data_IF_913160554372
#
_entry.id   IF_913160554372
#
_cell.length_a   1.000
_cell.length_b   1.000
_cell.length_c   1.000
_cell.angle_alpha   90.00
_cell.angle_beta   90.00
_cell.angle_gamma   90.00
#
_symmetry.space_group_name_H-M   'P 1'
#
loop_
_entity.id
_entity.type
_entity.pdbx_description
1 polymer ?
#
# COMPACT_ATOMS: atom_id res chain seq x y z
N UNK A 1 -28.02 23.53 4.31
CA UNK A 1 -26.50 23.86 4.33
C UNK A 1 -26.58 24.50 5.31
N UNK A 2 -27.34 24.14 6.74
CA UNK A 2 -26.55 24.93 7.87
C UNK A 2 -25.96 23.88 9.01
N UNK A 3 -25.62 23.10 8.17
CA UNK A 3 -24.75 21.93 9.29
C UNK A 3 -22.80 22.04 8.57
N UNK A 4 -22.34 22.68 9.55
CA UNK A 4 -20.98 22.80 9.61
C UNK A 4 -19.87 21.93 9.00
N UNK A 5 -20.57 20.62 9.54
CA UNK A 5 -20.10 19.45 9.25
C UNK A 5 -20.25 18.66 7.33
N UNK A 6 -21.00 19.55 6.69
CA UNK A 6 -21.38 19.19 5.46
C UNK A 6 -20.63 18.50 4.85
N UNK A 7 -19.14 18.59 4.71
CA UNK A 7 -18.39 18.58 4.33
C UNK A 7 -17.54 16.86 4.09
N UNK A 8 -17.73 16.19 5.19
CA UNK A 8 -17.23 14.93 5.86
C UNK A 8 -18.44 14.28 5.66
N UNK A 9 -19.72 14.74 5.04
CA UNK A 9 -20.39 13.29 4.19
C UNK A 9 -19.92 12.41 3.63
N UNK A 10 -18.90 12.54 2.97
CA UNK A 10 -18.38 12.08 1.65
C UNK A 10 -16.59 12.30 1.63
N UNK A 11 -16.05 11.11 1.40
CA UNK A 11 -14.91 11.26 1.38
C UNK A 11 -14.37 11.43 -0.10
N UNK A 12 -12.82 11.34 -0.40
CA UNK A 12 -12.87 11.13 -1.84
C UNK A 12 -12.70 12.43 -2.79
N UNK A 13 -13.26 13.39 -2.23
CA UNK A 13 -13.62 14.63 -3.13
C UNK A 13 -12.13 15.81 -3.65
N UNK A 14 -12.34 15.85 -4.83
CA UNK A 14 -11.22 16.80 -5.27
C UNK A 14 -10.43 17.54 -4.14
N UNK A 15 -9.29 17.86 -4.55
CA UNK A 15 -8.38 18.61 -3.55
C UNK A 15 -8.93 19.88 -2.98
N UNK A 16 -9.39 21.08 -4.68
CA UNK A 16 -10.04 22.15 -4.33
C UNK A 16 -11.61 22.20 -4.05
N UNK A 17 -12.11 20.95 -3.40
CA UNK A 17 -13.10 21.01 -2.95
C UNK A 17 -12.93 20.47 -1.34
N UNK A 18 -12.02 20.26 -1.42
CA UNK A 18 -11.82 19.67 0.07
C UNK A 18 -10.91 18.70 0.43
N UNK A 19 -10.77 17.66 -0.93
CA UNK A 19 -10.12 16.67 -0.37
C UNK A 19 -9.06 16.54 0.13
N UNK A 20 -8.57 15.13 0.67
CA UNK A 20 -7.36 15.71 1.10
C UNK A 20 -5.69 14.53 -0.18
N UNK A 21 -4.77 15.59 -0.01
CA UNK A 21 -3.43 15.11 -0.82
C UNK A 21 -2.94 13.78 -0.49
N UNK A 22 -2.24 13.08 -1.77
CA UNK A 22 -2.20 11.73 -1.73
C UNK A 22 -3.15 10.28 -1.23
N UNK A 23 -4.52 10.80 -1.43
CA UNK A 23 -5.93 10.27 -1.67
C UNK A 23 -5.48 8.92 -2.41
N UNK A 24 -5.45 9.66 -4.10
CA UNK A 24 -4.93 8.22 -5.20
C UNK A 24 -3.98 7.68 -5.08
N UNK A 25 -2.87 7.61 -4.44
CA UNK A 25 -1.58 6.69 -4.42
C UNK A 25 -1.82 6.08 -2.92
N UNK A 26 -2.67 6.31 -2.35
CA UNK A 26 -3.26 6.19 -0.80
C UNK A 26 -3.03 4.38 -0.88
N UNK A 27 -4.04 3.54 -1.51
CA UNK A 27 -3.86 2.17 -0.86
C UNK A 27 -2.54 1.46 -1.72
N UNK A 28 -1.55 1.50 -2.99
CA UNK A 28 -0.61 1.31 -3.85
C UNK A 28 0.16 1.38 -2.37
N UNK A 29 0.36 2.85 -1.75
CA UNK A 29 1.48 3.23 -1.17
C UNK A 29 1.18 2.08 -0.08
N UNK A 30 0.05 2.18 1.01
CA UNK A 30 -0.44 1.11 1.61
C UNK A 30 0.40 -0.12 1.62
N UNK A 31 0.13 -1.00 0.42
CA UNK A 31 0.31 -1.92 0.35
C UNK A 31 1.66 -2.13 0.36
N UNK A 32 2.60 -0.93 -0.36
CA UNK A 32 4.54 -0.78 -0.79
C UNK A 32 4.84 -1.09 0.73
N UNK A 33 3.99 -0.26 2.25
CA UNK A 33 4.00 -0.64 3.78
C UNK A 33 4.24 -1.62 4.40
N UNK A 34 3.26 -2.56 3.74
CA UNK A 34 3.03 -3.88 3.86
C UNK A 34 4.14 -4.61 3.45
N UNK A 35 4.31 -4.82 2.92
CA UNK A 35 5.28 -5.21 1.91
C UNK A 35 6.58 -5.39 2.50
N UNK A 36 7.18 -3.92 2.53
CA UNK A 36 8.10 -3.60 3.63
C UNK A 36 8.37 -4.20 5.12
N UNK A 37 6.84 -3.85 5.89
CA UNK A 37 6.64 -4.74 7.23
C UNK A 37 7.50 -6.30 7.01
N UNK A 38 6.75 -6.52 6.08
CA UNK A 38 7.06 -8.05 5.68
C UNK A 38 8.81 -8.71 6.18
N UNK A 39 9.23 -7.68 5.49
CA UNK A 39 10.99 -8.00 4.93
C UNK A 39 11.57 -7.03 6.19
N UNK A 40 11.10 -6.81 7.05
CA UNK A 40 11.60 -6.27 8.85
C UNK A 40 11.74 -7.71 9.68
N UNK A 41 10.98 -8.78 9.47
CA UNK A 41 10.83 -9.81 10.00
C UNK A 41 11.53 -11.17 9.30
N UNK A 42 12.67 -11.23 9.69
CA UNK A 42 13.34 -12.31 9.43
C UNK A 42 13.08 -13.75 9.54
N UNK A 43 12.00 -14.14 10.54
CA UNK A 43 11.36 -15.38 11.05
C UNK A 43 10.21 -15.45 9.25
N UNK A 44 9.50 -14.46 9.56
CA UNK A 44 8.46 -14.25 8.56
C UNK A 44 8.79 -14.80 6.80
N UNK A 45 10.35 -14.30 6.82
CA UNK A 45 11.09 -14.46 5.40
C UNK A 45 11.21 -15.60 5.61
N UNK A 46 11.87 -16.53 6.64
CA UNK A 46 12.57 -17.47 6.41
C UNK A 46 11.49 -18.62 6.13
N UNK A 47 9.74 -18.64 7.12
CA UNK A 47 8.82 -19.08 7.23
C UNK A 47 8.32 -19.08 5.32
N UNK A 48 8.36 -17.66 4.82
CA UNK A 48 7.62 -17.77 3.57
C UNK A 48 8.99 -18.50 2.23
N UNK A 49 10.24 -18.38 2.39
CA UNK A 49 11.35 -19.17 1.61
C UNK A 49 11.87 -18.15 0.50
N UNK A 50 11.26 -17.06 1.38
CA UNK A 50 11.48 -15.52 0.61
C UNK A 50 12.51 -15.47 0.41
N UNK A 51 13.76 -14.82 -0.41
CA UNK A 51 15.32 -13.91 -0.34
C UNK A 51 15.18 -12.81 0.63
N UNK A 52 16.19 -12.18 1.37
CA UNK A 52 16.07 -11.54 2.27
C UNK A 52 16.13 -10.26 1.58
N UNK A 53 16.21 -9.71 0.32
CA UNK A 53 16.11 -8.68 -0.40
C UNK A 53 14.73 -8.52 -0.94
N UNK A 54 13.92 -7.73 -0.74
CA UNK A 54 12.72 -7.35 -1.85
C UNK A 54 13.33 -7.22 -3.60
N UNK A 55 14.28 -6.63 -3.49
CA UNK A 55 14.77 -6.36 -5.04
C UNK A 55 15.36 -8.05 -5.81
N UNK A 56 15.59 -9.00 -4.80
CA UNK A 56 16.17 -10.48 -5.29
C UNK A 56 14.40 -10.98 -5.43
N UNK A 57 13.91 -10.66 -5.25
CA UNK A 57 12.25 -11.66 -5.21
C UNK A 57 11.43 -11.03 -6.53
N UNK A 58 10.94 -12.34 -7.43
CA UNK A 58 10.16 -11.99 -8.58
C UNK A 58 8.69 -11.70 -8.14
N UNK A 59 8.40 -10.40 -9.01
CA UNK A 59 7.18 -10.10 -8.16
C UNK A 59 6.06 -10.10 -9.76
N UNK A 60 4.70 -10.43 -9.48
CA UNK A 60 3.77 -10.04 -10.65
C UNK A 60 2.43 -9.63 -9.70
N UNK A 61 2.17 -8.64 -10.79
CA UNK A 61 0.91 -7.89 -10.34
C UNK A 61 0.04 -7.61 -11.14
N UNK A 62 -1.03 -8.52 -10.79
CA UNK A 62 -2.29 -8.48 -11.43
C UNK A 62 -3.52 -6.98 -11.22
N UNK A 63 -3.39 -6.78 -12.44
CA UNK A 63 -4.26 -4.65 -12.60
C UNK A 63 -2.72 -4.02 -12.58
N UNK A 64 -3.04 -3.48 -13.76
CA UNK A 64 -2.68 -2.47 -13.79
C UNK A 64 -3.83 -0.54 -14.04
N UNK A 65 -4.68 -0.34 -12.60
CA UNK A 65 -5.63 0.11 -12.76
C UNK A 65 -5.00 1.06 -11.56
N UNK A 66 -6.30 1.86 -10.85
CA UNK A 66 -5.23 2.81 -9.70
C UNK A 66 -4.20 2.35 -8.84
N UNK A 67 -4.77 0.95 -7.75
CA UNK A 67 -3.92 0.20 -7.09
C UNK A 67 -2.24 0.00 -7.46
N UNK A 68 -2.67 -0.65 -8.58
CA UNK A 68 -1.93 -2.07 -9.58
C UNK A 68 -0.38 -1.01 -10.14
N UNK A 69 -0.97 0.10 -10.69
CA UNK A 69 0.26 1.29 -11.47
C UNK A 69 0.83 1.93 -10.13
N UNK A 70 0.20 2.28 -9.29
CA UNK A 70 0.65 3.06 -8.11
C UNK A 70 1.69 2.03 -7.43
N UNK A 71 0.98 1.10 -6.97
CA UNK A 71 2.19 0.33 -6.18
C UNK A 71 3.25 0.08 -7.06
N UNK A 72 3.02 -0.74 -8.22
CA UNK A 72 4.44 -0.83 -9.19
C UNK A 72 5.00 0.40 -9.09
N UNK A 73 4.69 1.41 -9.50
CA UNK A 73 5.56 2.82 -9.03
C UNK A 73 6.41 2.87 -8.01
N UNK A 74 5.87 3.09 -7.11
CA UNK A 74 6.65 2.54 -5.62
C UNK A 74 7.23 1.69 -5.61
N UNK A 75 7.16 0.37 -5.47
CA UNK A 75 7.63 -1.04 -5.50
C UNK A 75 8.88 -0.40 -6.30
N UNK A 76 8.86 0.04 -7.77
CA UNK A 76 9.91 0.15 -8.71
C UNK A 76 11.12 1.38 -8.48
N UNK A 77 10.22 2.17 -7.73
CA UNK A 77 11.31 3.93 -7.26
C UNK A 77 11.86 3.50 -6.36
N UNK A 78 11.42 3.05 -5.13
CA UNK A 78 11.56 3.67 -3.91
C UNK A 78 12.44 2.22 -3.35
N UNK A 79 11.27 0.84 -3.81
CA UNK A 79 12.96 -0.53 -2.92
C UNK A 79 13.56 -1.02 -4.38
N UNK A 80 13.22 -0.58 -5.36
CA UNK A 80 14.17 -1.26 -6.23
C UNK A 80 13.66 -2.78 -6.94
N UNK A 81 12.28 -2.83 -6.61
CA UNK A 81 11.90 -4.26 -6.53
C UNK A 81 11.98 -5.14 -8.25
N UNK A 82 11.57 -6.09 -8.10
CA UNK A 82 12.03 -6.68 -9.56
C UNK A 82 10.45 -7.33 -9.96
N UNK A 83 9.89 -6.35 -10.58
CA UNK A 83 8.31 -6.75 -11.10
C UNK A 83 8.19 -7.58 -12.76
N UNK A 84 8.16 -8.86 -13.07
CA UNK A 84 8.13 -9.45 -13.80
C UNK A 84 7.29 -9.87 -14.82
N UNK A 85 6.24 -9.38 -14.24
CA UNK A 85 4.77 -9.50 -15.10
C UNK A 85 3.82 -8.73 -14.69
N UNK A 86 2.93 -7.95 -15.13
CA UNK A 86 1.96 -6.98 -15.14
C UNK A 86 0.43 -7.42 -16.12
N UNK A 87 -0.36 -8.20 -15.18
CA UNK A 87 -1.45 -8.16 -16.30
C UNK A 87 -2.32 -7.25 -16.15
N UNK A 88 -3.43 -7.17 -17.23
CA UNK A 88 -4.46 -6.54 -17.44
C UNK A 88 -5.91 -7.09 -18.10
N UNK A 89 -6.82 -6.97 -18.03
CA UNK A 89 -8.02 -7.57 -18.74
C UNK A 89 -8.08 -7.94 -19.73
N UNK A 90 -6.94 -7.79 -20.87
CA UNK A 90 -6.49 -8.30 -22.14
C UNK A 90 -5.70 -9.49 -22.25
N UNK A 91 -4.79 -9.68 -21.21
CA UNK A 91 -3.36 -10.09 -21.17
C UNK A 91 -2.39 -9.69 -20.42
N UNK A 92 -1.51 -9.94 -20.18
CA UNK A 92 -0.39 -9.79 -19.50
C UNK A 92 0.81 -9.64 -19.74
N UNK A 93 2.18 -8.34 -19.39
CA UNK A 93 2.97 -8.58 -20.11
C UNK A 93 4.27 -9.15 -19.42
N UNK A 94 5.20 -9.84 -19.43
CA UNK A 94 6.07 -10.82 -18.99
C UNK A 94 7.73 -10.36 -19.57
N UNK A 95 7.98 -9.85 -18.43
CA UNK A 95 9.72 -9.61 -19.05
C UNK A 95 10.76 -10.23 -17.63
N UNK A 96 11.36 -12.02 -17.54
CA UNK A 96 11.85 -12.34 -16.68
C UNK A 96 12.73 -10.85 -16.21
N UNK A 97 13.87 -10.32 -16.75
CA UNK A 97 14.56 -9.53 -16.31
C UNK A 97 13.67 -8.08 -15.56
N UNK A 98 12.58 -8.07 -15.15
CA UNK A 98 11.76 -7.19 -14.98
C UNK A 98 11.44 -5.92 -15.98
N UNK A 99 10.19 -5.24 -15.88
CA UNK A 99 9.86 -4.51 -16.36
C UNK A 99 9.94 -3.31 -16.25
N UNK A 100 10.24 -2.12 -17.09
CA UNK A 100 10.58 -0.51 -16.66
C UNK A 100 9.10 -0.19 -16.55
N UNK A 101 8.58 -0.12 -15.24
CA UNK A 101 7.57 0.42 -14.79
C UNK A 101 7.44 2.01 -15.02
N UNK A 102 8.13 2.66 -14.96
CA UNK A 102 8.63 4.24 -15.42
C UNK A 102 7.58 4.84 -17.19
N UNK A 103 8.48 3.86 -17.80
CA UNK A 103 7.84 3.83 -19.27
C UNK A 103 6.73 3.00 -19.33
N UNK A 104 6.36 2.01 -18.75
CA UNK A 104 5.05 0.99 -18.98
C UNK A 104 4.37 2.67 -18.53
N UNK A 105 4.09 3.24 -17.25
CA UNK A 105 3.32 4.12 -17.06
C UNK A 105 3.27 5.60 -17.89
N UNK A 106 4.26 5.74 -18.83
CA UNK A 106 3.75 6.38 -19.52
C UNK A 106 3.62 6.29 -20.83
N UNK A 107 3.88 4.79 -21.36
CA UNK A 107 2.96 4.03 -22.22
C UNK A 107 1.59 3.82 -21.89
N UNK A 108 0.79 3.60 -21.04
CA UNK A 108 -0.58 3.32 -20.65
C UNK A 108 -1.22 4.63 -20.34
N UNK A 109 -0.89 5.59 -19.82
CA UNK A 109 -1.20 7.00 -19.98
C UNK A 109 -1.41 7.64 -21.53
N UNK A 110 -0.82 7.35 -22.40
CA UNK A 110 -1.34 7.51 -23.71
C UNK A 110 -2.27 6.67 -24.22
N UNK A 111 -1.87 5.29 -24.42
CA UNK A 111 -2.31 3.79 -25.23
C UNK A 111 -3.81 3.01 -24.59
N UNK A 112 -4.03 3.58 -22.86
CA UNK A 112 -4.90 2.82 -21.82
C UNK A 112 -4.87 1.76 -22.11
N UNK A 113 -3.39 1.01 -22.40
CA UNK A 113 -2.99 -0.75 -22.60
C UNK A 113 -1.81 -0.83 -22.42
N UNK A 114 -1.50 -1.75 -22.27
CA UNK A 114 -0.49 -2.70 -22.02
C UNK A 114 0.73 -3.49 -23.22
N UNK A 115 -0.65 -3.72 -24.28
CA UNK A 115 -0.25 -4.29 -25.68
C UNK A 115 0.91 -3.06 -26.68
N UNK A 116 1.59 -3.78 -26.85
CA UNK A 116 2.72 -3.69 -27.73
C UNK A 116 3.52 -2.61 -26.76
N UNK A 117 3.68 -2.88 -25.75
CA UNK A 117 4.57 -1.49 -25.03
C UNK A 117 5.53 -1.88 -25.47
N UNK A 118 6.55 -3.09 -26.51
CA UNK A 118 7.67 -3.63 -26.30
C UNK A 118 8.71 -3.78 -24.65
N UNK A 119 7.95 -3.41 -24.23
CA UNK A 119 8.73 -3.70 -22.80
C UNK A 119 9.18 -5.07 -22.03
N UNK A 120 8.40 -5.88 -22.72
CA UNK A 120 8.62 -7.36 -22.59
C UNK A 120 7.66 -7.94 -23.70
N UNK A 121 7.63 -9.27 -23.43
CA UNK A 121 6.51 -9.84 -24.04
C UNK A 121 5.54 -10.50 -23.52
N UNK A 122 4.60 -9.67 -24.51
CA UNK A 122 2.77 -9.55 -24.25
C UNK A 122 2.28 -11.20 -24.53
N UNK A 123 1.27 -11.65 -23.64
CA UNK A 123 0.64 -12.60 -23.46
C UNK A 123 -1.13 -12.05 -23.94
N UNK A 124 -1.90 -12.67 -24.94
CA UNK A 124 -3.11 -12.36 -24.96
C UNK A 124 -4.15 -13.39 -23.86
N UNK A 125 -3.29 -14.40 -22.83
CA UNK A 125 -4.60 -15.31 -21.88
C UNK A 125 -4.09 -14.42 -20.46
N UNK A 126 -4.95 -13.50 -20.02
CA UNK A 126 -4.65 -13.00 -18.82
C UNK A 126 -4.70 -14.13 -17.71
N UNK A 127 -5.65 -15.22 -17.70
CA UNK A 127 -5.63 -16.25 -16.86
C UNK A 127 -3.99 -17.03 -16.35
N UNK A 128 -3.38 -17.11 -17.69
CA UNK A 128 -1.97 -17.74 -17.65
C UNK A 128 -1.16 -16.61 -16.44
N UNK A 129 -1.39 -15.66 -15.94
CA UNK A 129 -0.61 -14.61 -15.21
C UNK A 129 -0.25 -15.65 -14.17
N UNK A 130 -1.36 -15.85 -13.49
CA UNK A 130 -1.65 -15.92 -12.39
C UNK A 130 -1.12 -17.70 -11.98
N UNK A 131 -0.50 -18.32 -13.01
CA UNK A 131 -0.13 -19.74 -12.80
C UNK A 131 1.59 -19.23 -13.07
N UNK A 132 2.47 -17.96 -13.83
CA UNK A 132 3.69 -18.18 -13.86
C UNK A 132 3.97 -18.46 -12.21
N UNK A 133 5.55 -18.61 -12.34
CA UNK A 133 6.22 -19.01 -11.12
C UNK A 133 6.91 -17.38 -10.82
N UNK A 134 6.96 -17.31 -9.63
CA UNK A 134 7.17 -15.96 -8.95
C UNK A 134 7.57 -16.04 -7.58
N UNK A 135 7.78 -15.38 -6.89
CA UNK A 135 8.31 -15.08 -5.34
C UNK A 135 7.03 -14.61 -4.76
N UNK A 136 6.34 -13.68 -5.17
CA UNK A 136 5.50 -12.72 -4.40
C UNK A 136 4.59 -12.74 -5.76
N UNK A 137 3.06 -12.70 -5.34
CA UNK A 137 1.98 -12.94 -6.62
C UNK A 137 1.08 -11.45 -6.12
N UNK A 138 0.47 -10.36 -6.50
CA UNK A 138 -0.10 -9.34 -5.80
C UNK A 138 -1.14 -9.41 -6.73
N UNK A 139 -2.68 -10.10 -6.34
CA UNK A 139 -3.99 -9.58 -6.96
C UNK A 139 -4.28 -8.32 -6.18
N UNK A 140 -4.72 -7.35 -7.82
CA UNK A 140 -4.95 -6.17 -7.45
C UNK A 140 -6.23 -5.69 -8.71
N UNK A 141 -6.53 -6.48 -9.00
CA UNK A 141 -7.85 -6.27 -10.26
C UNK A 141 -9.10 -7.00 -9.66
N UNK A 142 -9.36 -8.20 -9.28
CA UNK A 142 -11.07 -8.38 -9.25
C UNK A 142 -10.73 -9.64 -8.46
N UNK A 143 -12.57 -9.50 -7.60
CA UNK A 143 -12.72 -10.70 -6.67
C UNK A 143 -13.09 -12.14 -7.34
N UNK A 144 -12.12 -13.22 -6.40
CA UNK A 144 -12.37 -14.76 -6.57
C UNK A 144 -11.44 -14.77 -8.22
N UNK A 145 -10.38 -14.14 -8.37
CA UNK A 145 -8.93 -14.06 -9.35
C UNK A 145 -8.77 -15.75 -8.91
N UNK A 146 -8.20 -16.56 -7.90
CA UNK A 146 -7.97 -17.69 -7.52
C UNK A 146 -8.91 -18.07 -6.84
N UNK A 147 -9.33 -19.07 -7.50
CA UNK A 147 -10.63 -20.32 -7.08
C UNK A 147 -9.92 -21.82 -6.99
N UNK A 148 -10.91 -22.35 -6.41
CA UNK A 148 -10.87 -24.24 -6.66
C UNK A 148 -10.14 -24.73 -8.07
N UNK A 149 -10.69 -23.87 -8.82
CA UNK A 149 -10.08 -24.50 -10.22
C UNK A 149 -8.81 -23.63 -11.07
N UNK A 150 -7.92 -23.40 -10.48
CA UNK A 150 -6.95 -22.56 -10.71
C UNK A 150 -5.25 -22.45 -9.19
N UNK A 151 -6.36 -23.12 -8.14
CA UNK A 151 -5.14 -22.85 -6.84
C UNK A 151 -4.23 -23.79 -7.37
N UNK A 152 -4.56 -24.98 -7.86
CA UNK A 152 -3.25 -25.96 -7.68
C UNK A 152 -2.22 -25.20 -8.79
N UNK A 153 -2.68 -24.83 -9.46
CA UNK A 153 -1.86 -23.96 -10.82
C UNK A 153 -0.31 -22.86 -10.29
N UNK A 154 -1.43 -21.98 -9.03
CA UNK A 154 -0.52 -21.75 -8.30
C UNK A 154 0.62 -21.21 -7.49
N UNK A 155 2.05 -21.22 -8.29
CA UNK A 155 3.22 -21.19 -7.95
C UNK A 155 4.39 -19.85 -7.56
N UNK A 156 3.70 -19.66 -6.38
CA UNK A 156 3.84 -18.56 -5.45
C UNK A 156 4.51 -18.82 -3.79
N UNK A 157 4.99 -18.08 -3.38
CA UNK A 157 5.46 -18.16 -1.75
C UNK A 157 4.77 -17.67 -0.96
N UNK A 158 4.21 -16.26 -1.73
CA UNK A 158 2.98 -14.88 -0.91
C UNK A 158 2.56 -14.35 -1.83
N UNK A 159 1.34 -14.51 -1.57
CA UNK A 159 0.24 -13.23 -2.01
C UNK A 159 -0.22 -12.42 -0.78
N UNK A 160 -0.14 -11.07 -1.74
CA UNK A 160 -0.35 -10.21 -0.87
C UNK A 160 -1.76 -9.44 -1.71
N UNK A 161 -2.96 -9.15 -0.55
CA UNK A 161 -4.78 -9.65 -1.54
C UNK A 161 -4.77 -7.75 -1.54
N UNK A 162 -4.50 -7.38 -2.71
CA UNK A 162 -4.49 -5.94 -3.19
C UNK A 162 -5.84 -5.77 -3.41
N UNK A 163 -6.32 -6.47 -4.12
CA UNK A 163 -8.15 -6.64 -4.32
C UNK A 163 -8.77 -6.98 -3.06
N UNK A 164 -10.14 -6.77 -3.19
CA UNK A 164 -11.49 -7.43 -2.43
C UNK A 164 -11.69 -8.30 -2.41
N UNK A 165 -11.33 -9.73 -1.57
CA UNK A 165 -12.05 -10.96 -1.83
C UNK A 165 -11.06 -11.90 -3.45
N UNK A 166 -9.98 -11.62 -3.44
CA UNK A 166 -9.17 -12.08 -4.85
C UNK A 166 -9.44 -13.41 -4.43
N UNK A 167 -9.13 -14.10 -3.35
CA UNK A 167 -8.89 -15.56 -3.09
C UNK A 167 -10.94 -15.71 -2.56
N UNK A 168 -10.94 -17.05 -2.77
CA UNK A 168 -12.13 -18.07 -2.44
C UNK A 168 -11.47 -18.72 -1.21
N UNK A 169 -12.73 -18.64 -0.26
CA UNK A 169 -12.52 -19.54 0.78
C UNK A 169 -11.52 -20.67 0.27
N UNK A 170 -12.10 -21.83 -0.10
CA UNK A 170 -12.19 -22.95 -0.51
C UNK A 170 -10.32 -23.09 -0.86
N UNK A 171 -10.19 -21.67 -1.79
CA UNK A 171 -8.76 -22.09 -2.86
C UNK A 171 -8.01 -21.22 -1.50
N UNK A 172 -7.90 -20.15 -0.93
CA UNK A 172 -6.97 -19.93 0.58
C UNK A 172 -6.77 -20.99 1.89
N UNK A 173 -8.04 -21.72 2.07
CA UNK A 173 -7.64 -23.23 2.60
C UNK A 173 -6.49 -24.12 2.00
N UNK A 174 -6.36 -24.21 0.78
CA UNK A 174 -5.73 -25.03 -0.03
C UNK A 174 -4.39 -24.56 -0.09
N UNK A 175 -4.21 -23.04 -0.60
CA UNK A 175 -2.73 -22.43 -0.02
C UNK A 175 -2.66 -21.85 0.70
N UNK A 176 -3.03 -22.10 2.15
CA UNK A 176 -2.55 -22.13 3.16
C UNK A 176 -2.11 -24.08 3.46
N UNK A 177 -2.48 -24.85 3.65
CA UNK A 177 -2.62 -26.33 3.17
C UNK A 177 -1.13 -26.65 2.42
N UNK A 178 -0.42 -25.92 1.48
CA UNK A 178 0.52 -25.72 0.35
C UNK A 178 1.71 -25.17 1.35
N UNK A 179 1.82 -24.22 2.25
CA UNK A 179 2.06 -23.49 3.05
C UNK A 179 2.52 -22.14 2.48
N UNK A 180 1.59 -21.47 1.52
CA UNK A 180 1.69 -20.28 0.85
C UNK A 180 1.17 -18.91 2.06
N UNK A 181 2.19 -18.52 2.06
CA UNK A 181 1.83 -17.00 3.06
C UNK A 181 1.06 -16.16 2.22
N UNK A 182 -0.32 -16.07 2.85
CA UNK A 182 -1.36 -15.24 2.65
C UNK A 182 -1.58 -14.17 3.56
N UNK A 183 -1.48 -12.40 2.68
CA UNK A 183 -1.62 -11.44 3.83
C UNK A 183 -3.10 -11.28 3.33
N UNK A 184 -3.82 -10.68 3.93
CA UNK A 184 -5.18 -10.79 3.81
C UNK A 184 -5.86 -9.08 3.13
N UNK A 185 -6.79 -9.30 2.48
CA UNK A 185 -7.29 -7.78 1.82
C UNK A 185 -7.67 -7.03 2.86
N UNK A 186 -8.73 -7.72 4.43
CA UNK A 186 -8.55 -6.48 5.19
C UNK A 186 -8.04 -5.92 5.76
N UNK A 187 -6.63 -6.36 5.44
CA UNK A 187 -5.49 -5.53 5.97
C UNK A 187 -5.03 -4.72 5.04
N UNK A 188 -4.38 -4.99 4.22
CA UNK A 188 -3.48 -4.80 2.74
C UNK A 188 -4.21 -3.77 2.48
N UNK A 189 -5.38 -3.49 1.89
CA UNK A 189 -5.82 -2.83 0.64
C UNK A 189 -6.42 -1.30 1.84
N UNK A 190 -6.10 -1.45 2.94
CA UNK A 190 -6.98 -0.32 3.86
C UNK A 190 -6.31 0.75 3.93
N UNK A 191 -5.13 0.92 3.06
CA UNK A 191 -4.52 2.18 2.80
C UNK A 191 -5.71 3.45 2.45
N UNK A 192 -6.06 3.20 1.47
CA UNK A 192 -7.10 4.12 0.82
C UNK A 192 -8.34 4.76 2.17
N UNK A 193 -8.90 3.41 2.84
CA UNK A 193 -9.48 4.17 3.89
C UNK A 193 -8.66 5.05 5.19
N UNK A 194 -7.71 4.54 4.84
CA UNK A 194 -6.68 4.79 6.02
C UNK A 194 -6.87 6.89 5.71
N UNK A 195 -6.48 6.88 5.03
CA UNK A 195 -6.79 7.91 3.77
C UNK A 195 -7.82 8.98 3.78
N UNK A 196 -8.82 8.19 4.04
CA UNK A 196 -10.16 8.82 3.87
C UNK A 196 -10.46 9.25 4.86
N UNK A 197 -10.26 8.29 6.50
CA UNK A 197 -10.41 8.94 7.60
C UNK A 197 -9.24 10.40 7.72
N UNK A 198 -8.30 10.27 7.24
CA UNK A 198 -7.66 11.64 7.73
C UNK A 198 -8.31 12.48 6.83
N UNK A 199 -8.62 12.41 5.55
CA UNK A 199 -9.62 13.24 4.84
C UNK A 199 -11.16 14.05 5.68
N UNK A 200 -11.81 13.11 6.40
CA UNK A 200 -13.06 12.92 7.29
C UNK A 200 -12.64 13.88 8.53
N UNK A 201 -11.58 13.47 9.14
CA UNK A 201 -11.12 14.30 10.26
C UNK A 201 -10.51 15.86 9.92
N UNK A 202 -9.97 15.68 8.81
CA UNK A 202 -9.31 17.32 8.04
C UNK A 202 -10.94 18.12 7.95
N UNK A 203 -11.58 17.78 7.53
CA UNK A 203 -13.55 18.19 6.89
C UNK A 203 -13.98 18.82 8.60
N UNK A 204 -14.12 17.72 9.60
CA UNK A 204 -14.76 17.59 11.19
C UNK A 204 -14.16 18.38 11.78
N UNK A 205 -12.39 18.71 11.75
CA UNK A 205 -11.65 20.05 12.61
C UNK A 205 -11.81 20.96 12.08
N UNK A 206 -12.12 21.52 11.03
CA UNK A 206 -12.03 22.29 10.51
C UNK A 206 -10.82 23.23 10.04
N UNK A 207 -9.61 22.74 10.21
CA UNK A 207 -8.45 22.88 10.46
C UNK A 207 -7.41 21.78 9.29
N UNK A 208 -6.79 23.11 8.55
CA UNK A 208 -5.97 22.64 7.65
C UNK A 208 -4.91 22.03 8.10
N UNK A 209 -4.69 20.37 7.73
CA UNK A 209 -3.30 19.53 8.04
C UNK A 209 -2.12 20.25 8.04
N UNK A 210 -1.18 20.24 8.70
CA UNK A 210 0.08 20.99 8.75
C UNK A 210 0.50 22.36 8.60
N UNK A 211 -0.36 23.00 8.46
CA UNK A 211 -0.27 24.52 7.92
C UNK A 211 0.37 25.17 9.58
N UNK A 212 0.25 25.37 10.43
CA UNK A 212 0.66 25.68 11.74
C UNK A 212 1.87 24.90 12.10
N UNK A 213 1.91 23.74 12.08
CA UNK A 213 3.54 23.10 12.16
C UNK A 213 4.50 23.50 11.26
N UNK A 214 3.65 23.57 10.26
CA UNK A 214 5.00 23.46 8.76
C UNK A 214 5.51 24.97 9.03
N UNK A 215 5.24 26.35 9.38
CA UNK A 215 5.81 27.16 9.56
C UNK A 215 6.97 27.39 11.26
N UNK A 216 6.67 26.67 12.34
CA UNK A 216 7.13 25.98 13.39
C UNK A 216 8.07 25.46 12.93
N UNK A 217 8.24 24.37 11.95
CA UNK A 217 9.59 23.35 11.76
C UNK A 217 10.43 24.24 10.72
N UNK A 218 9.39 25.58 9.88
CA UNK A 218 10.57 26.16 9.00
C UNK A 218 11.30 26.66 10.22
N UNK A 219 10.92 27.75 11.07
CA UNK A 219 11.11 28.66 11.83
C UNK A 219 12.53 27.90 12.81
N UNK A 220 12.30 26.58 12.92
CA UNK A 220 13.16 26.06 13.91
C UNK A 220 15.02 25.58 13.08
N UNK A 221 14.06 25.17 11.76
CA UNK A 221 15.49 24.73 10.66
C UNK A 221 16.45 25.92 10.56
N UNK A 222 15.49 27.46 9.86
CA UNK A 222 16.00 28.77 9.86
C UNK A 222 16.97 28.74 11.31
N UNK A 223 16.26 28.70 12.05
CA UNK A 223 17.35 28.99 13.89
C UNK A 223 18.74 27.82 13.55
N UNK A 224 18.67 26.70 13.37
CA UNK A 224 19.70 25.57 13.12
C UNK A 224 20.62 26.21 12.39
N UNK A 225 20.05 26.30 10.80
CA UNK A 225 21.18 26.80 9.85
C UNK A 225 21.47 28.35 10.68
N UNK A 226 21.18 29.37 10.86
CA UNK A 226 21.69 30.51 11.46
C UNK A 226 22.62 29.85 12.83
N UNK A 227 22.54 29.35 13.57
CA UNK A 227 23.69 28.73 14.15
C UNK A 227 24.97 28.21 13.65
N UNK A 228 24.58 27.09 12.72
CA UNK A 228 25.86 26.54 11.86
C UNK A 228 26.29 27.91 11.41
N UNK A 229 25.73 28.58 10.35
CA UNK A 229 26.70 29.90 9.77
C UNK A 229 27.08 30.41 10.50
N UNK A 230 27.04 31.15 11.86
CA UNK A 230 27.64 31.32 12.66
C UNK A 230 28.99 30.97 13.48
N UNK A 231 28.56 29.71 13.05
CA UNK A 231 29.78 28.46 13.88
C UNK A 231 30.41 28.42 12.77
N UNK A 232 30.45 28.48 12.00
CA UNK A 232 31.76 27.92 10.71
C UNK A 232 31.70 29.04 9.78
N UNK A 233 31.33 30.42 10.52
CA UNK A 233 31.92 31.73 9.14
C UNK A 233 31.54 31.27 7.78
N UNK A 234 30.55 30.51 7.57
CA UNK A 234 29.83 30.62 6.44
C UNK A 234 28.76 30.82 6.16
N UNK A 235 27.98 31.23 4.90
CA UNK A 235 26.99 31.56 4.58
C UNK A 235 25.82 31.05 3.83
N UNK A 236 25.28 29.91 4.35
CA UNK A 236 24.53 29.26 3.32
C UNK A 236 23.16 29.60 2.30
N UNK A 237 23.12 29.30 1.33
CA UNK A 237 23.09 29.92 -0.43
C UNK A 237 21.32 29.95 0.35
N UNK A 238 20.53 30.45 -0.47
CA UNK A 238 18.85 30.57 -0.44
C UNK A 238 18.25 29.68 -0.73
N UNK A 239 19.02 28.42 -2.35
CA UNK A 239 18.49 27.47 -3.25
C UNK A 239 18.31 26.35 -2.05
N UNK A 240 19.71 26.59 -1.13
CA UNK A 240 19.77 25.25 0.09
C UNK A 240 18.96 25.71 1.30
N UNK A 241 18.83 26.67 1.37
CA UNK A 241 18.05 27.10 2.40
C UNK A 241 16.44 26.70 2.36
N UNK A 242 16.23 26.95 1.45
CA UNK A 242 14.69 27.16 0.49
C UNK A 242 14.55 25.17 0.17
N UNK A 243 14.92 24.50 0.19
CA UNK A 243 15.53 22.86 0.39
C UNK A 243 15.18 22.49 1.64
N UNK A 244 15.97 22.51 2.43
CA UNK A 244 16.58 22.27 3.53
C UNK A 244 14.31 22.70 4.72
N UNK A 245 14.52 24.15 4.25
CA UNK A 245 13.14 24.49 5.17
C UNK A 245 11.57 23.66 4.83
N UNK A 246 11.93 23.02 3.36
CA UNK A 246 10.57 22.40 2.90
C UNK A 246 9.84 21.21 4.34
N UNK A 247 9.16 22.33 5.00
CA UNK A 247 8.47 21.35 5.83
C UNK A 247 7.48 20.73 5.54
N UNK A 248 7.02 19.24 6.23
CA UNK A 248 5.86 18.20 5.58
C UNK A 248 4.67 19.23 5.50
N UNK A 249 4.37 19.16 3.64
CA UNK A 249 2.60 19.37 3.13
C UNK A 249 1.85 18.16 3.76
N UNK A 250 0.49 18.31 3.87
CA UNK A 250 -0.24 17.83 3.72
C UNK A 250 -0.55 16.41 3.14
N UNK A 251 0.29 16.06 1.78
CA UNK A 251 0.74 14.75 1.12
C UNK A 251 1.68 13.93 2.68
N UNK A 252 2.81 14.73 2.73
CA UNK A 252 3.67 14.15 3.88
C UNK A 252 3.19 13.49 5.11
N UNK A 253 2.16 14.56 5.45
CA UNK A 253 1.69 14.32 6.50
C UNK A 253 0.55 13.08 6.65
N UNK A 254 -0.25 13.00 5.87
CA UNK A 254 -1.22 12.17 5.04
C UNK A 254 -0.27 10.63 5.25
N UNK A 255 0.98 10.39 4.07
CA UNK A 255 1.53 9.24 4.11
C UNK A 255 2.65 8.86 5.83
N UNK A 256 3.05 9.66 6.37
CA UNK A 256 3.28 9.62 7.56
C UNK A 256 2.12 8.48 8.39
N UNK A 257 0.82 9.21 8.48
CA UNK A 257 0.13 8.50 9.35
C UNK A 257 -0.64 7.15 8.70
N UNK A 258 -0.55 7.21 7.59
CA UNK A 258 -0.49 5.98 6.59
C UNK A 258 0.15 4.62 7.11
N UNK A 259 1.70 5.58 7.18
CA UNK A 259 2.78 4.25 7.28
C UNK A 259 2.92 3.81 8.38
N UNK A 260 2.65 5.06 9.32
CA UNK A 260 2.67 4.01 11.20
C UNK A 260 1.06 3.24 11.12
N UNK A 261 -0.15 3.60 10.12
CA UNK A 261 -1.22 2.86 10.57
C UNK A 261 -1.29 1.25 10.29
N UNK A 262 -0.46 1.38 8.89
CA UNK A 262 -0.09 0.32 8.39
C UNK A 262 0.74 -0.62 9.15
N UNK A 263 1.89 -0.29 9.63
CA UNK A 263 2.56 -0.73 10.48
C UNK A 263 2.29 -1.35 11.62
N UNK A 264 1.80 -0.79 12.54
CA UNK A 264 0.91 -0.32 13.71
C UNK A 264 -0.01 -2.14 13.47
N UNK A 265 -1.16 -1.55 12.75
CA UNK A 265 -2.19 -3.00 12.50
C UNK A 265 -1.01 -4.70 12.05
N UNK A 266 0.01 -4.44 11.28
CA UNK A 266 0.58 -5.78 10.75
C UNK A 266 0.91 -5.86 12.14
N UNK A 267 2.01 -5.27 13.01
CA UNK A 267 2.22 -5.66 14.21
C UNK A 267 1.60 -6.68 15.22
N UNK A 268 0.11 -5.72 15.40
CA UNK A 268 -0.58 -6.20 16.34
C UNK A 268 -0.97 -7.91 15.70
N UNK A 269 -1.59 -7.62 14.50
CA UNK A 269 -1.61 -9.13 13.87
C UNK A 269 -0.80 -10.26 13.46
N UNK A 270 0.33 -9.79 13.68
CA UNK A 270 1.62 -10.78 13.35
C UNK A 270 2.02 -11.28 14.49
N UNK A 271 1.84 -10.35 16.24
CA UNK A 271 1.40 -11.04 17.02
C UNK A 271 1.06 -12.00 17.57
N UNK A 272 -0.59 -11.59 17.00
CA UNK A 272 -1.33 -12.31 17.49
C UNK A 272 -1.53 -13.81 16.68
N UNK A 273 -0.97 -13.45 15.21
CA UNK A 273 -0.37 -15.14 14.25
C UNK A 273 0.93 -15.82 15.11
N UNK A 274 1.15 -15.35 15.82
CA UNK A 274 2.25 -16.33 16.24
C UNK A 274 1.65 -16.67 17.65
N UNK A 275 0.95 -15.93 18.24
CA UNK A 275 0.09 -16.69 19.42
C UNK A 275 -0.59 -17.81 19.54
N UNK A 276 -1.88 -17.44 18.20
CA UNK A 276 -2.87 -18.24 17.88
C UNK A 276 -2.15 -19.38 16.78
N UNK A 277 -1.08 -19.58 16.63
CA UNK A 277 -0.29 -20.23 15.03
C UNK A 277 -1.61 -20.83 14.09
N UNK A 278 -2.36 -19.79 13.95
CA UNK A 278 -3.03 -19.22 12.55
C UNK A 278 -3.16 -18.80 11.36
N UNK A 279 -3.81 -18.70 10.02
CA UNK A 279 -3.31 -17.96 9.53
C UNK A 279 -3.41 -16.34 9.54
N UNK A 280 -2.86 -15.41 8.84
CA UNK A 280 -3.01 -14.09 8.72
C UNK A 280 -4.12 -13.51 8.48
N UNK A 281 -4.78 -14.30 7.95
CA UNK A 281 -6.60 -13.90 7.49
C UNK A 281 -7.58 -14.27 8.79
N UNK A 282 -6.83 -15.29 9.51
CA UNK A 282 -8.11 -15.63 11.01
C UNK A 282 -7.48 -14.58 12.42
N UNK A 283 -6.00 -14.35 11.78
CA UNK A 283 -5.27 -13.14 13.12
C UNK A 283 -5.89 -11.76 12.53
N UNK A 284 -6.58 -11.55 11.74
CA UNK A 284 -6.79 -10.00 11.26
C UNK A 284 -8.19 -9.92 11.59
N UNK A 285 -8.74 -11.16 11.31
CA UNK A 285 -10.28 -11.54 12.02
C UNK A 285 -10.20 -11.27 13.26
N UNK A 286 -9.92 -12.26 13.86
CA UNK A 286 -9.07 -11.96 15.45
C UNK A 286 -9.37 -10.84 16.26
N UNK A 287 -8.35 -9.68 15.39
CA UNK A 287 -8.16 -8.29 16.01
C UNK A 287 -8.95 -7.90 15.99
N UNK A 288 -9.64 -7.45 14.80
CA UNK A 288 -11.08 -6.62 14.68
C UNK A 288 -12.26 -6.98 15.15
N UNK A 289 -12.20 -8.53 15.57
CA UNK A 289 -13.86 -8.77 16.58
C UNK A 289 -13.44 -8.69 17.92
N UNK A 290 -12.05 -8.87 18.12
CA UNK A 290 -11.84 -8.36 19.74
C UNK A 290 -12.17 -6.95 19.64
N UNK A 291 -11.74 -6.17 18.79
CA UNK A 291 -11.76 -4.87 19.30
C UNK A 291 -13.22 -3.75 19.09
N UNK A 292 -14.17 -4.68 18.48
CA UNK A 292 -15.46 -4.69 18.19
C UNK A 292 -16.10 -4.89 19.51
N UNK A 293 -15.87 -6.49 19.90
CA UNK A 293 -16.12 -6.65 21.25
C UNK A 293 -15.94 -6.06 22.71
N UNK A 294 -14.63 -5.77 22.45
CA UNK A 294 -14.31 -4.40 24.04
C UNK A 294 -15.05 -3.39 23.62
N UNK A 295 -15.51 -2.52 22.31
CA UNK A 295 -16.27 -1.53 22.09
C UNK A 295 -17.38 -1.82 22.69
N UNK A 296 -18.04 -2.18 22.11
CA UNK A 296 -19.39 -3.08 23.16
C UNK A 296 -19.88 -3.77 24.33
N UNK A 297 -18.66 -4.21 24.76
CA UNK A 297 -18.30 -4.18 26.51
C UNK A 297 -18.13 -2.99 27.25
N UNK A 298 -17.53 -2.19 26.37
CA UNK A 298 -17.16 -0.85 27.66
C UNK A 298 -18.26 -0.20 27.34
N UNK A 299 -18.69 0.62 26.12
CA UNK A 299 -19.22 1.59 25.74
C UNK A 299 -21.15 1.26 25.98
N UNK A 300 -21.02 -0.21 25.78
CA UNK A 300 -22.18 -0.64 25.53
C UNK A 300 -23.09 -0.71 24.01
N UNK A 301 -24.20 -1.43 23.96
CA UNK A 301 -25.15 -1.23 22.55
C UNK A 301 -25.86 0.57 22.69
N UNK A 302 -26.08 0.72 21.61
CA UNK A 302 -26.60 2.02 21.06
C UNK A 302 -28.12 1.38 21.76
N UNK A 303 -28.65 2.51 22.65
CA UNK A 303 -29.80 1.81 22.56
C UNK A 303 -31.18 2.60 21.53
N UNK A 304 -31.85 1.96 21.38
CA UNK A 304 -33.03 2.53 19.91
C UNK A 304 -33.61 3.34 20.59
#
# INVERSE_FOLDING_TARGET
PDDINYRGCVTGKPIHRGGIAGRTEATGRGIEEVIREIFRHEDLIKESGLKNNLKENEIIIQGFGNVGSNLAKHLYNRDKAKIIAIGERDGYLFNKKGIDINALIEFYKKNKNINNSKLGEFKDNPKELLELNCDILIPAALENAITVDNVNEIKTKLIIEAANGPISFEADKKLFEKGVIIIPDIYVNAGGVVVSYFEWVKDISHIRFGRVEKRFQEQKILEIIDLIDKKTNTKTDFDTIKKIMHGADEEDLAFSGLEDSMRNAFIEIYNVKKRIKKSFRESAYYVSLKKIRNFYTEEGFPKR
#
